data_IF_561160232287
#
_entry.id   IF_561160232287
#
_cell.length_a   1.000
_cell.length_b   1.000
_cell.length_c   1.000
_cell.angle_alpha   90.00
_cell.angle_beta   90.00
_cell.angle_gamma   90.00
#
_symmetry.space_group_name_H-M   'P 1'
#
loop_
_entity.id
_entity.type
_entity.pdbx_description
1 polymer ?
#
# COMPACT_ATOMS: atom_id res chain seq x y z
N UNK A 1 8.86 0.94 -10.70
CA UNK A 1 9.23 0.34 -9.38
C UNK A 1 10.32 1.36 -8.54
N UNK A 2 11.40 2.19 -9.34
CA UNK A 2 12.60 2.48 -8.44
C UNK A 2 12.07 3.86 -7.94
N UNK A 3 10.81 4.89 -8.79
CA UNK A 3 10.65 6.03 -8.21
C UNK A 3 9.68 5.93 -6.92
N UNK A 4 9.15 4.87 -6.74
CA UNK A 4 7.80 4.58 -5.54
C UNK A 4 9.28 4.39 -4.28
N UNK A 5 9.73 3.28 -4.76
CA UNK A 5 10.85 2.76 -3.44
C UNK A 5 11.60 4.57 -3.09
N UNK A 6 12.00 5.13 -3.60
CA UNK A 6 12.96 6.43 -3.41
C UNK A 6 11.53 7.12 -2.35
N UNK A 7 10.54 7.22 -3.36
CA UNK A 7 9.30 8.42 -2.01
C UNK A 7 8.88 7.62 -0.67
N UNK A 8 9.11 6.27 -1.11
CA UNK A 8 9.10 5.79 0.62
C UNK A 8 10.35 6.04 1.45
N UNK A 9 11.53 5.54 0.53
CA UNK A 9 12.69 5.99 1.88
C UNK A 9 12.81 7.76 1.89
N UNK A 10 12.28 8.74 1.51
CA UNK A 10 12.49 9.89 1.29
C UNK A 10 11.34 10.17 2.37
N UNK A 11 10.14 9.56 2.94
CA UNK A 11 8.77 9.92 3.66
C UNK A 11 9.11 8.98 4.99
N UNK A 12 10.67 8.17 4.87
CA UNK A 12 10.54 7.42 6.63
C UNK A 12 9.92 6.09 6.52
N UNK A 13 9.15 5.53 5.37
CA UNK A 13 7.99 4.36 5.35
C UNK A 13 8.41 3.38 4.92
N UNK A 14 8.96 2.53 5.98
CA UNK A 14 9.88 1.23 6.19
C UNK A 14 8.51 0.14 4.70
N UNK A 15 9.47 -0.51 4.61
CA UNK A 15 8.58 -1.14 2.78
C UNK A 15 9.76 -2.35 2.98
N UNK A 16 8.92 -3.38 2.31
CA UNK A 16 9.22 -4.92 2.01
C UNK A 16 9.23 -4.69 0.28
N UNK A 17 9.99 -5.42 -0.39
CA UNK A 17 9.72 -5.40 -1.61
C UNK A 17 9.14 -7.19 -1.70
N UNK A 18 8.73 -7.39 -2.90
CA UNK A 18 8.22 -8.76 -2.79
C UNK A 18 8.01 -8.49 -4.20
N UNK A 19 8.65 -9.85 -5.07
CA UNK A 19 8.68 -10.20 -6.30
C UNK A 19 7.70 -11.34 -6.31
N UNK A 20 6.28 -11.41 -7.13
CA UNK A 20 5.44 -12.39 -7.69
C UNK A 20 5.73 -13.51 -8.24
N UNK A 21 5.37 -14.59 -8.91
CA UNK A 21 6.02 -15.85 -9.88
C UNK A 21 5.54 -15.30 -10.92
N UNK A 22 4.80 -14.35 -11.30
CA UNK A 22 4.11 -13.68 -12.43
C UNK A 22 4.97 -12.45 -12.98
N UNK A 23 6.08 -12.36 -12.44
CA UNK A 23 6.99 -11.10 -12.53
C UNK A 23 6.65 -9.41 -12.31
N UNK A 24 5.25 -9.37 -11.46
CA UNK A 24 4.10 -8.34 -10.86
C UNK A 24 5.08 -8.09 -9.68
N UNK A 25 5.66 -6.72 -9.27
CA UNK A 25 6.60 -5.79 -8.46
C UNK A 25 5.43 -5.52 -7.59
N UNK A 26 5.76 -6.20 -6.41
CA UNK A 26 4.65 -5.53 -5.43
C UNK A 26 5.67 -4.66 -3.82
N UNK A 27 5.17 -3.83 -3.13
CA UNK A 27 5.88 -3.50 -1.90
C UNK A 27 4.61 -3.46 -0.88
N UNK A 28 4.96 -4.30 0.00
CA UNK A 28 4.63 -3.94 1.07
C UNK A 28 5.12 -2.89 2.44
N UNK A 29 4.15 -2.04 2.92
CA UNK A 29 4.43 -1.25 3.79
C UNK A 29 3.70 -0.66 5.03
N UNK A 30 4.19 -0.64 6.48
CA UNK A 30 3.21 -0.46 7.08
C UNK A 30 3.73 1.26 7.75
N UNK A 31 2.22 2.12 8.11
CA UNK A 31 2.52 3.38 8.46
C UNK A 31 1.16 3.36 8.97
N UNK A 32 1.36 4.23 10.29
CA UNK A 32 0.38 4.32 11.01
C UNK A 32 -0.66 3.03 11.56
N UNK A 33 0.44 2.02 11.66
CA UNK A 33 -0.69 0.97 12.44
C UNK A 33 -1.26 0.12 11.40
N UNK A 34 -0.90 0.52 10.23
CA UNK A 34 -2.03 0.20 8.42
C UNK A 34 -0.78 -0.36 8.11
N UNK A 35 -1.29 -1.87 7.49
CA UNK A 35 -0.34 -2.54 6.55
C UNK A 35 -1.57 -2.32 5.05
N UNK A 36 -0.20 -1.68 4.03
CA UNK A 36 -0.03 -1.35 3.17
C UNK A 36 0.33 -2.31 1.85
N UNK A 37 -0.17 -2.70 0.57
CA UNK A 37 0.57 -3.24 -0.41
C UNK A 37 0.56 -2.19 -1.80
N UNK A 38 1.52 -1.98 -2.29
CA UNK A 38 1.44 -0.94 -3.42
C UNK A 38 1.93 -2.05 -4.83
N UNK A 39 1.05 -1.90 -5.78
CA UNK A 39 1.15 -3.31 -6.61
C UNK A 39 1.09 -2.50 -7.98
N UNK A 40 2.35 -2.46 -9.32
CA UNK A 40 2.16 -1.38 -9.99
C UNK A 40 1.94 -2.46 -11.39
N UNK A 41 0.35 -1.68 -12.06
CA UNK A 41 0.06 -3.06 -12.97
C UNK A 41 -0.39 -1.98 -14.05
N UNK A 42 0.14 -2.11 -15.40
CA UNK A 42 -0.61 -1.59 -16.60
C UNK A 42 -0.81 0.21 -16.35
N UNK A 43 0.99 -0.01 -15.76
CA UNK A 43 1.62 1.93 -15.48
C UNK A 43 0.51 2.63 -14.61
N UNK A 44 -0.57 1.49 -13.78
CA UNK A 44 -1.43 2.33 -12.68
C UNK A 44 -0.71 1.71 -11.18
N UNK A 45 -0.32 2.57 -10.08
CA UNK A 45 -0.66 1.70 -8.78
C UNK A 45 -2.02 1.74 -7.82
N UNK A 46 -1.58 0.62 -7.82
CA UNK A 46 -3.07 -0.25 -7.13
C UNK A 46 -2.31 -0.41 -5.50
N UNK A 47 -3.29 0.40 -4.61
CA UNK A 47 -2.92 0.70 -3.13
C UNK A 47 -3.56 -0.60 -2.56
N UNK A 48 -3.31 -1.64 -1.53
CA UNK A 48 -4.28 -2.49 -1.04
C UNK A 48 -3.80 -2.03 0.32
N UNK A 49 -5.26 -2.38 1.33
CA UNK A 49 -5.42 -2.55 2.70
C UNK A 49 -5.44 -3.62 3.30
N UNK A 50 -4.42 -4.12 3.66
CA UNK A 50 -5.21 -5.50 5.02
C UNK A 50 -5.74 -4.88 6.27
N UNK A 51 -6.24 -5.92 6.23
CA UNK A 51 -7.54 -5.80 7.21
C UNK A 51 -7.42 -6.96 8.62
N UNK A 52 -6.53 -6.85 9.20
CA UNK A 52 -6.25 -7.85 9.94
C UNK A 52 -7.50 -8.31 11.08
N UNK A 53 -8.49 -7.23 11.04
CA UNK A 53 -9.52 -7.29 12.44
C UNK A 53 -10.71 -8.07 12.15
N UNK A 54 -10.50 -9.18 11.87
CA UNK A 54 -11.63 -10.36 12.34
C UNK A 54 -12.49 -9.96 11.10
N UNK A 55 -12.89 -10.24 10.14
CA UNK A 55 -14.08 -10.38 9.51
C UNK A 55 -14.17 -11.42 8.77
N UNK A 56 -14.96 -13.05 9.29
CA UNK A 56 -15.12 -13.83 8.94
C UNK A 56 -15.98 -13.91 7.48
N UNK A 57 -16.42 -12.71 7.11
CA UNK A 57 -17.22 -12.74 5.71
C UNK A 57 -16.14 -12.20 4.57
N UNK A 58 -15.50 -11.14 5.31
CA UNK A 58 -13.93 -10.32 4.13
C UNK A 58 -13.28 -11.96 4.13
N UNK A 59 -13.47 -13.25 2.74
CA UNK A 59 -12.78 -13.68 2.53
C UNK A 59 -11.13 -13.45 1.86
N UNK A 60 -10.81 -12.03 1.43
CA UNK A 60 -9.63 -11.59 0.61
C UNK A 60 -9.04 -10.91 1.95
N UNK A 61 -7.46 -10.96 1.97
CA UNK A 61 -6.81 -10.81 2.77
C UNK A 61 -6.23 -9.10 2.17
N UNK A 62 -6.49 -9.01 1.38
CA UNK A 62 -6.06 -7.37 0.84
C UNK A 62 -7.64 -6.92 -0.03
N UNK A 63 -7.56 -5.38 0.22
CA UNK A 63 -8.82 -5.03 -0.23
C UNK A 63 -8.12 -3.52 -0.86
N UNK A 64 -8.59 -3.21 -2.48
CA UNK A 64 -8.13 -2.24 -3.17
C UNK A 64 -8.92 -1.53 -2.59
N UNK A 65 -8.18 -0.29 -1.76
CA UNK A 65 -8.13 0.88 -1.71
C UNK A 65 -8.24 2.27 -2.85
N UNK A 66 -7.78 2.27 -3.67
CA UNK A 66 -7.39 3.27 -4.79
C UNK A 66 -6.29 2.98 -5.63
N UNK A 67 -6.64 3.23 -6.88
CA UNK A 67 -5.71 2.97 -8.12
C UNK A 67 -5.46 4.77 -8.09
N UNK A 68 -4.14 4.40 -8.68
CA UNK A 68 -3.18 6.04 -8.77
C UNK A 68 -2.31 6.31 -10.01
N UNK A 69 -2.33 7.45 -10.66
CA UNK A 69 -1.43 7.23 -11.90
C UNK A 69 -0.54 7.38 -11.51
N UNK A 70 0.38 7.67 -10.32
CA UNK A 70 1.69 7.81 -10.02
C UNK A 70 2.26 7.59 -8.51
N UNK A 71 2.97 7.58 -8.20
CA UNK A 71 3.70 6.73 -7.01
C UNK A 71 4.11 8.40 -5.97
N UNK A 72 3.45 9.73 -5.89
CA UNK A 72 3.93 10.75 -5.42
C UNK A 72 2.28 10.44 -4.34
N UNK A 73 0.99 10.46 -5.35
CA UNK A 73 -0.20 9.97 -5.24
C UNK A 73 -0.65 9.04 -3.53
N UNK A 74 0.05 7.89 -4.33
CA UNK A 74 0.12 6.66 -3.25
C UNK A 74 0.61 7.01 -2.11
N UNK A 75 1.54 7.46 -1.95
CA UNK A 75 2.58 7.78 -0.69
C UNK A 75 1.49 9.31 0.12
N UNK A 76 1.36 10.08 -0.67
CA UNK A 76 0.20 10.98 -0.19
C UNK A 76 -0.67 10.22 0.65
N UNK A 77 -1.51 9.30 0.40
CA UNK A 77 -2.57 8.94 0.26
C UNK A 77 -1.93 8.17 1.92
N UNK A 78 -0.84 7.66 1.90
CA UNK A 78 -0.67 6.77 2.92
C UNK A 78 -0.10 7.87 4.47
N UNK A 79 0.60 8.63 3.83
CA UNK A 79 0.55 9.79 4.81
C UNK A 79 -0.38 10.48 6.01
N UNK A 80 -1.33 11.20 5.01
CA UNK A 80 -2.36 11.80 5.18
C UNK A 80 -3.82 10.98 6.18
N UNK A 81 -4.06 10.02 5.32
CA UNK A 81 -4.58 8.69 6.06
C UNK A 81 -4.79 8.86 7.79
N UNK A 82 -5.41 9.90 8.35
CA UNK A 82 -5.67 10.12 9.36
C UNK A 82 -6.46 8.75 10.10
N UNK A 83 -6.16 8.57 11.79
CA UNK A 83 -6.62 7.94 12.36
C UNK A 83 -7.82 8.57 13.04
N UNK A 84 -8.49 8.35 12.45
CA UNK A 84 -9.76 8.25 13.06
C UNK A 84 -10.07 7.30 14.13
N UNK A 85 -9.28 7.30 15.48
CA UNK A 85 -9.43 6.61 16.89
C UNK A 85 -10.54 7.47 17.01
N UNK A 86 -11.59 6.58 17.41
CA UNK A 86 -13.04 7.06 17.76
C UNK A 86 -12.28 7.42 18.93
N UNK A 87 -12.71 8.60 19.01
CA UNK A 87 -12.89 9.67 20.27
C UNK A 87 -13.90 8.53 21.53
#
# INVERSE_FOLDING_TARGET
>A
MNNIIKELEQNNISYNPTINIYGNNSLSCTHNLKNYIISNEDNKYKLFEFNVARNPKKKSRYHLVAEYSDASEVINYIRTRKFNMAS
#
